data_IF_394382495444
#
_entry.id   IF_394382495444
#
_cell.length_a   1.000
_cell.length_b   1.000
_cell.length_c   1.000
_cell.angle_alpha   90.00
_cell.angle_beta   90.00
_cell.angle_gamma   90.00
#
_symmetry.space_group_name_H-M   'P 1'
#
loop_
_entity.id
_entity.type
_entity.pdbx_description
1 polymer ?
#
# COMPACT_ATOMS: atom_id res chain seq x y z
N UNK A 1 0.99 23.63 49.58
CA UNK A 1 1.91 24.50 48.53
C UNK A 1 2.60 22.97 47.92
N UNK A 2 2.88 22.00 48.62
CA UNK A 2 3.52 20.70 48.52
C UNK A 2 2.95 19.91 47.09
N UNK A 3 1.34 19.80 47.15
CA UNK A 3 0.64 19.13 46.02
C UNK A 3 0.54 20.08 44.81
N UNK A 4 1.02 21.08 45.13
CA UNK A 4 0.58 22.09 43.39
C UNK A 4 1.93 21.75 43.19
N UNK A 5 3.10 21.75 43.68
CA UNK A 5 4.78 21.40 42.97
C UNK A 5 4.52 20.17 42.37
N UNK A 6 3.89 19.17 43.26
CA UNK A 6 4.17 17.48 42.85
C UNK A 6 3.17 17.42 41.42
N UNK A 7 2.11 18.03 40.95
CA UNK A 7 1.46 18.07 40.29
C UNK A 7 2.19 18.44 39.04
N UNK A 8 2.36 19.70 39.29
CA UNK A 8 3.48 20.70 38.15
C UNK A 8 4.31 19.66 37.55
N UNK A 9 5.27 19.13 38.84
CA UNK A 9 6.38 18.49 38.03
C UNK A 9 6.19 17.07 37.52
N UNK A 10 4.79 16.37 37.84
CA UNK A 10 4.55 15.29 37.28
C UNK A 10 3.69 15.74 35.58
N UNK A 11 3.06 16.82 35.36
CA UNK A 11 2.93 17.33 34.29
C UNK A 11 3.93 17.75 33.25
N UNK A 12 4.81 18.13 34.10
CA UNK A 12 5.94 18.35 32.92
C UNK A 12 6.71 17.60 33.25
N UNK A 13 7.01 16.18 33.74
CA UNK A 13 8.01 14.82 32.99
C UNK A 13 6.27 14.52 32.08
N UNK A 14 5.27 14.47 32.12
CA UNK A 14 4.31 13.87 31.36
C UNK A 14 4.56 14.75 29.72
N UNK A 15 4.72 15.76 29.98
CA UNK A 15 5.09 16.42 28.41
C UNK A 15 6.23 16.63 27.66
N UNK A 16 6.97 16.40 28.21
CA UNK A 16 8.44 15.55 28.10
C UNK A 16 8.60 14.30 27.42
N UNK A 17 7.75 13.47 28.52
CA UNK A 17 7.88 12.19 27.92
C UNK A 17 6.95 12.02 26.70
N UNK A 18 5.95 12.77 26.45
CA UNK A 18 5.34 13.19 25.27
C UNK A 18 5.88 13.52 24.32
N UNK A 19 6.58 14.75 24.43
CA UNK A 19 7.26 15.14 23.43
C UNK A 19 8.66 14.17 22.79
N UNK A 20 9.52 13.77 23.58
CA UNK A 20 10.52 12.38 23.55
C UNK A 20 9.59 11.52 22.76
N UNK A 21 8.43 11.09 23.09
CA UNK A 21 7.75 9.75 21.86
C UNK A 21 8.03 10.46 20.63
N UNK A 22 7.07 11.70 20.70
CA UNK A 22 6.60 12.83 19.04
C UNK A 22 8.07 12.81 17.83
N UNK A 23 9.16 13.13 19.24
CA UNK A 23 10.63 13.78 18.47
C UNK A 23 11.08 12.30 17.77
N UNK A 24 11.01 11.47 18.66
CA UNK A 24 11.33 9.66 18.14
C UNK A 24 10.38 9.19 16.91
N UNK A 25 9.43 9.65 16.68
CA UNK A 25 8.66 9.48 15.57
C UNK A 25 8.65 10.16 14.36
N UNK A 26 8.69 11.08 14.40
CA UNK A 26 9.18 12.26 13.28
C UNK A 26 10.67 11.70 13.12
N UNK A 27 11.69 11.89 13.71
CA UNK A 27 12.88 11.15 13.25
C UNK A 27 12.70 10.02 12.93
N UNK A 28 12.09 9.30 13.06
CA UNK A 28 12.12 7.57 12.42
C UNK A 28 11.48 7.77 10.90
N UNK A 29 9.90 8.47 10.96
CA UNK A 29 9.60 8.84 9.35
C UNK A 29 10.13 9.29 8.50
N UNK A 30 11.43 10.39 9.41
CA UNK A 30 12.21 11.18 8.36
C UNK A 30 13.57 10.22 7.83
N UNK A 31 13.82 9.38 8.63
CA UNK A 31 14.82 8.38 8.30
C UNK A 31 14.26 7.43 7.56
N UNK A 32 12.91 6.90 7.09
CA UNK A 32 11.83 6.24 6.57
C UNK A 32 12.12 6.89 5.17
N UNK A 33 11.67 8.01 5.40
CA UNK A 33 11.93 9.12 3.89
C UNK A 33 12.93 9.21 3.46
N UNK A 34 13.93 9.15 4.11
CA UNK A 34 15.32 9.41 3.42
C UNK A 34 15.92 9.51 2.08
N UNK A 35 16.21 10.26 1.34
CA UNK A 35 17.18 10.55 0.00
C UNK A 35 14.89 10.39 -1.19
N UNK A 36 14.12 10.92 -0.20
CA UNK A 36 12.87 11.12 -1.07
C UNK A 36 13.00 12.61 -1.46
N UNK A 37 13.43 13.55 -0.88
CA UNK A 37 13.47 14.76 -0.54
C UNK A 37 12.51 15.54 0.19
N UNK A 38 11.45 14.75 1.43
CA UNK A 38 10.73 15.25 2.04
C UNK A 38 10.82 14.63 3.08
N UNK A 39 10.60 16.06 4.35
CA UNK A 39 11.22 16.18 5.89
C UNK A 39 9.34 16.48 6.74
N UNK A 40 9.01 14.65 7.29
CA UNK A 40 7.67 15.03 8.35
C UNK A 40 7.94 15.70 9.44
N UNK A 41 6.79 16.12 9.64
CA UNK A 41 6.17 16.83 10.98
C UNK A 41 4.80 16.52 11.05
N UNK A 42 4.41 16.39 12.35
CA UNK A 42 3.40 15.86 13.34
C UNK A 42 2.58 17.44 12.64
N UNK A 43 1.37 17.16 12.24
CA UNK A 43 0.45 18.35 11.81
C UNK A 43 -0.90 18.04 12.03
N UNK A 44 -2.35 18.97 12.13
CA UNK A 44 -3.37 18.80 12.06
C UNK A 44 -3.87 18.23 10.39
N UNK A 45 -3.39 17.29 10.09
CA UNK A 45 -3.61 16.43 8.78
C UNK A 45 -2.35 15.72 7.84
N UNK A 46 -2.63 14.76 7.22
CA UNK A 46 -1.65 14.69 6.37
C UNK A 46 -1.79 15.60 4.99
N UNK A 47 -0.64 16.03 4.80
CA UNK A 47 -0.20 16.99 3.98
C UNK A 47 1.56 16.56 3.15
N UNK A 48 1.56 17.16 1.97
CA UNK A 48 2.95 17.70 1.40
C UNK A 48 2.72 18.54 0.46
N UNK A 49 3.97 19.69 1.20
CA UNK A 49 4.39 21.40 0.27
C UNK A 49 5.30 20.37 -0.91
N UNK A 50 4.97 20.48 -2.32
CA UNK A 50 6.13 20.52 -2.93
C UNK A 50 7.13 21.01 -2.96
N UNK A 51 6.99 22.73 -2.95
CA UNK A 51 8.23 23.63 -2.93
C UNK A 51 9.10 23.63 -2.10
N UNK A 52 9.15 22.99 -0.78
CA UNK A 52 9.50 22.67 0.10
C UNK A 52 10.48 21.40 0.18
N UNK A 53 9.55 20.89 0.40
CA UNK A 53 9.48 19.45 0.90
C UNK A 53 9.15 19.11 1.77
N UNK A 54 8.43 20.16 2.60
CA UNK A 54 7.45 20.01 4.07
C UNK A 54 6.73 19.09 3.88
N UNK A 55 6.58 17.47 4.61
CA UNK A 55 5.32 17.25 4.97
C UNK A 55 4.54 17.14 6.09
N UNK A 56 3.51 16.93 6.20
CA UNK A 56 2.57 16.77 7.69
C UNK A 56 1.79 15.15 7.85
N UNK A 57 2.33 14.53 8.95
CA UNK A 57 1.28 13.71 9.21
C UNK A 57 0.26 13.86 10.74
N UNK A 58 -0.71 13.21 10.58
CA UNK A 58 -1.48 12.88 11.76
C UNK A 58 -2.29 11.47 11.99
N UNK A 59 -1.36 11.40 13.05
CA UNK A 59 -1.94 10.06 13.86
C UNK A 59 -3.27 9.71 13.59
N UNK A 60 -4.24 10.97 14.33
CA UNK A 60 -5.59 10.45 14.51
C UNK A 60 -6.41 10.28 13.08
N UNK A 61 -5.83 10.43 11.89
CA UNK A 61 -6.90 10.23 10.56
C UNK A 61 -7.07 8.54 11.10
N UNK A 62 -6.12 7.95 11.50
CA UNK A 62 -6.43 5.90 11.74
C UNK A 62 -6.69 6.12 12.99
N UNK A 63 -6.67 6.79 14.40
CA UNK A 63 -7.26 6.86 15.25
C UNK A 63 -8.63 7.02 15.44
N UNK A 64 -9.35 7.62 14.92
CA UNK A 64 -11.13 8.23 14.75
C UNK A 64 -11.16 7.54 13.69
N UNK A 65 -10.84 6.51 12.88
CA UNK A 65 -11.22 5.67 12.56
C UNK A 65 -11.17 4.08 13.43
N UNK A 66 -10.53 3.81 14.40
CA UNK A 66 -10.87 3.07 16.07
C UNK A 66 -9.46 2.18 15.43
N UNK A 67 -8.13 3.03 14.94
CA UNK A 67 -6.54 2.38 15.34
C UNK A 67 -5.98 2.36 16.42
N UNK A 68 -5.68 1.32 17.34
CA UNK A 68 -5.08 1.80 18.25
C UNK A 68 -3.37 2.82 17.88
N UNK A 69 -3.03 3.63 18.83
CA UNK A 69 -1.82 4.52 18.43
C UNK A 69 -0.56 3.35 18.03
N UNK A 70 -0.59 2.34 18.35
CA UNK A 70 0.23 1.63 17.61
C UNK A 70 0.05 1.05 16.01
N UNK A 71 -0.94 0.98 15.67
CA UNK A 71 -1.81 0.63 14.54
C UNK A 71 -1.59 1.94 14.15
N UNK A 72 -1.97 3.39 14.21
CA UNK A 72 -1.93 4.16 13.75
C UNK A 72 -0.78 4.72 13.16
N UNK A 73 0.74 4.60 14.19
CA UNK A 73 2.30 4.50 13.84
C UNK A 73 2.36 3.82 12.51
N UNK A 74 1.75 2.39 12.64
CA UNK A 74 1.76 1.34 11.38
C UNK A 74 1.64 1.82 10.38
N UNK A 75 -0.02 2.24 10.29
CA UNK A 75 -0.18 3.27 8.97
C UNK A 75 0.35 4.46 8.49
N UNK A 76 0.91 5.51 9.35
CA UNK A 76 2.02 5.97 9.16
C UNK A 76 3.39 5.69 8.31
N UNK A 77 3.99 4.51 9.23
CA UNK A 77 4.83 4.00 8.06
C UNK A 77 4.57 3.44 6.98
N UNK A 78 3.36 2.62 6.76
CA UNK A 78 3.12 2.48 5.52
C UNK A 78 2.75 3.33 4.82
N UNK A 79 2.25 4.82 4.99
CA UNK A 79 2.35 5.59 3.87
C UNK A 79 3.55 5.89 3.30
N UNK A 80 4.31 5.89 4.12
CA UNK A 80 5.64 6.93 3.63
C UNK A 80 6.55 5.65 2.81
N UNK A 81 6.65 4.86 3.88
CA UNK A 81 7.37 3.25 3.28
C UNK A 81 7.17 2.84 2.01
N UNK A 82 5.79 2.61 2.34
CA UNK A 82 4.72 1.17 0.97
C UNK A 82 4.81 2.37 -0.19
N UNK A 83 4.52 3.36 -0.42
CA UNK A 83 3.74 4.12 -1.23
C UNK A 83 4.67 5.61 -1.95
N UNK A 84 5.11 6.50 -0.49
CA UNK A 84 5.90 7.47 -0.90
C UNK A 84 7.48 6.79 -1.22
N UNK A 85 7.99 6.47 -0.58
CA UNK A 85 9.51 5.70 -0.97
C UNK A 85 9.69 5.06 -1.95
N UNK A 86 8.92 4.28 -2.18
CA UNK A 86 8.73 3.23 -3.34
C UNK A 86 8.38 4.04 -4.76
N UNK A 87 7.67 4.70 -4.92
CA UNK A 87 7.12 5.61 -5.93
C UNK A 87 8.26 6.49 -5.96
N UNK A 88 8.87 6.95 -5.01
CA UNK A 88 9.96 8.15 -5.67
C UNK A 88 11.34 7.24 -5.71
N UNK A 89 11.34 6.21 -5.32
CA UNK A 89 12.67 4.88 -5.73
C UNK A 89 12.31 4.99 -7.46
N UNK A 90 10.81 4.02 -7.60
CA UNK A 90 10.59 4.56 -9.39
C UNK A 90 11.01 5.51 -10.24
N UNK A 91 10.27 6.89 -9.99
CA UNK A 91 10.36 7.92 -10.29
C UNK A 91 11.91 8.45 -10.45
N UNK A 92 12.75 7.89 -9.38
CA UNK A 92 14.29 8.39 -9.51
C UNK A 92 15.63 8.23 -11.02
N UNK A 93 14.51 7.28 -11.90
CA UNK A 93 15.12 6.66 -13.00
C UNK A 93 14.21 6.89 -14.10
N UNK A 94 14.98 7.44 -15.89
CA UNK A 94 14.12 7.84 -16.56
C UNK A 94 13.73 6.70 -17.00
N UNK A 95 13.81 5.52 -16.64
CA UNK A 95 13.28 3.80 -16.91
C UNK A 95 12.25 4.11 -16.51
N UNK A 96 12.15 4.45 -15.00
CA UNK A 96 11.28 4.03 -13.75
C UNK A 96 9.94 5.09 -14.11
N UNK A 97 10.09 6.23 -14.34
CA UNK A 97 9.31 7.57 -14.72
C UNK A 97 8.38 6.76 -16.20
N UNK A 98 9.02 6.38 -16.95
CA UNK A 98 8.45 5.69 -17.97
C UNK A 98 7.87 4.35 -17.90
N UNK A 99 8.11 3.37 -17.46
CA UNK A 99 7.49 2.71 -16.55
C UNK A 99 6.18 2.53 -15.41
N UNK A 100 6.34 3.47 -15.02
CA UNK A 100 5.41 4.55 -13.70
C UNK A 100 4.07 4.46 -15.15
N UNK A 101 4.39 5.44 -15.95
CA UNK A 101 3.02 6.20 -16.76
C UNK A 101 2.67 5.09 -17.13
N UNK A 102 3.34 4.26 -18.30
CA UNK A 102 2.58 2.86 -18.85
C UNK A 102 1.75 2.31 -17.77
N UNK A 103 2.21 2.45 -16.38
CA UNK A 103 1.28 1.60 -15.57
C UNK A 103 0.20 2.46 -15.31
N UNK A 104 -0.07 3.64 -15.15
CA UNK A 104 -0.82 4.48 -15.00
C UNK A 104 -2.32 4.58 -16.20
N UNK A 105 -0.88 4.50 -17.38
CA UNK A 105 -2.58 4.24 -18.94
C UNK A 105 -2.88 2.71 -18.49
N UNK A 106 -2.31 1.57 -17.91
CA UNK A 106 -2.63 0.32 -18.02
C UNK A 106 -3.91 0.56 -17.02
N UNK A 107 -3.39 0.93 -16.13
CA UNK A 107 -4.60 1.22 -14.67
C UNK A 107 -5.86 2.22 -15.21
N UNK A 108 -6.08 2.74 -16.01
CA UNK A 108 -6.95 3.54 -16.45
C UNK A 108 -7.47 2.85 -17.36
N UNK A 109 -7.15 1.71 -18.25
CA UNK A 109 -7.35 0.94 -19.44
C UNK A 109 -8.13 -0.48 -18.27
N UNK A 110 -7.49 -0.64 -16.87
CA UNK A 110 -7.99 -1.76 -16.19
C UNK A 110 -8.00 -1.80 -14.93
N UNK A 111 -9.07 -1.60 -14.02
CA UNK A 111 -9.14 -0.40 -12.76
C UNK A 111 -8.26 -1.85 -11.94
N UNK A 112 -8.63 -2.75 -11.92
CA UNK A 112 -7.92 -4.55 -10.90
C UNK A 112 -6.67 -4.41 -11.17
N UNK A 113 -5.89 -3.48 -12.06
CA UNK A 113 -4.05 -3.46 -11.82
C UNK A 113 -3.68 -2.25 -10.44
N UNK A 114 -4.74 -1.55 -10.57
CA UNK A 114 -4.82 -0.82 -9.24
C UNK A 114 -4.74 -1.63 -7.57
N UNK A 115 -5.45 -2.47 -7.65
CA UNK A 115 -6.16 -3.44 -6.76
C UNK A 115 -4.70 -3.95 -6.86
N UNK A 116 -4.02 -4.63 -7.76
CA UNK A 116 -2.69 -5.33 -7.80
C UNK A 116 -1.88 -4.64 -7.08
N UNK A 117 -1.56 -3.88 -7.52
CA UNK A 117 -0.44 -2.94 -7.50
C UNK A 117 -0.42 -2.32 -5.45
N UNK A 118 -1.75 -2.01 -5.33
CA UNK A 118 -1.42 -1.87 -4.05
C UNK A 118 -1.00 -2.97 -3.20
N UNK A 119 -1.91 -3.96 -3.49
CA UNK A 119 -1.30 -5.25 -2.49
C UNK A 119 -0.36 -5.51 -3.12
N UNK A 120 0.65 -5.65 -3.96
CA UNK A 120 1.95 -6.24 -3.84
C UNK A 120 2.62 -4.82 -3.22
N UNK A 121 2.26 -3.58 -3.70
CA UNK A 121 3.47 -2.54 -2.37
C UNK A 121 3.16 -2.89 -1.11
N UNK A 122 1.98 -3.11 -0.54
CA UNK A 122 1.38 -3.59 1.09
C UNK A 122 2.58 -4.67 1.44
N UNK A 123 2.50 -5.92 0.63
CA UNK A 123 3.00 -6.66 1.38
C UNK A 123 5.01 -6.95 1.01
N UNK A 124 5.22 -6.15 0.47
CA UNK A 124 6.56 -4.87 0.18
C UNK A 124 7.13 -4.51 1.15
N UNK A 125 6.15 -3.20 1.36
CA UNK A 125 6.36 -2.34 2.25
C UNK A 125 6.46 -2.63 3.57
N UNK A 126 5.21 -3.35 4.05
CA UNK A 126 4.72 -3.83 5.31
C UNK A 126 6.25 -5.25 6.09
N UNK A 127 6.49 -5.79 4.45
CA UNK A 127 7.79 -6.84 5.08
C UNK A 127 9.17 -6.01 5.34
N UNK A 128 9.19 -4.67 5.02
CA UNK A 128 9.88 -3.75 5.10
C UNK A 128 9.88 -3.09 6.32
N UNK A 129 8.90 -3.01 7.00
CA UNK A 129 8.67 -1.92 8.02
C UNK A 129 8.85 -2.99 9.18
N UNK A 130 8.64 -4.48 8.96
CA UNK A 130 8.95 -5.38 10.15
C UNK A 130 10.77 -5.54 10.72
N UNK A 131 11.26 -5.31 9.26
CA UNK A 131 12.93 -5.10 9.56
C UNK A 131 13.57 -3.95 10.38
N UNK A 132 12.68 -2.71 10.42
CA UNK A 132 13.59 -1.99 11.54
C UNK A 132 12.65 -1.23 12.28
N UNK A 133 11.42 -1.97 12.12
CA UNK A 133 10.09 -2.01 13.75
C UNK A 133 9.89 -3.33 13.78
N UNK A 134 10.37 -4.00 14.00
CA UNK A 134 9.54 -5.78 14.19
C UNK A 134 8.68 -5.81 16.05
N UNK A 135 8.80 -4.57 16.42
CA UNK A 135 7.90 -4.50 17.48
C UNK A 135 6.81 -4.03 17.52
N UNK A 136 6.01 -3.85 16.18
CA UNK A 136 5.05 -3.69 15.43
C UNK A 136 4.22 -4.68 14.23
N UNK A 137 5.09 -5.87 14.21
CA UNK A 137 4.82 -6.85 13.99
C UNK A 137 3.90 -7.83 14.44
N UNK A 138 2.85 -7.64 15.53
CA UNK A 138 1.78 -8.36 15.74
C UNK A 138 0.77 -6.92 15.65
N UNK A 139 0.90 -6.08 15.53
CA UNK A 139 -0.06 -4.62 15.36
C UNK A 139 -0.65 -5.10 13.83
N UNK A 140 0.57 -5.35 13.01
CA UNK A 140 0.43 -5.21 11.37
C UNK A 140 -0.20 -6.64 11.06
N UNK A 141 -0.39 -7.73 11.36
CA UNK A 141 -1.27 -8.74 11.55
C UNK A 141 -2.53 -8.19 12.22
N UNK A 142 -2.36 -7.94 13.34
CA UNK A 142 -4.12 -7.68 13.81
C UNK A 142 -4.79 -6.55 12.61
N UNK A 143 -4.04 -5.76 12.08
CA UNK A 143 -4.62 -4.66 11.09
C UNK A 143 -4.85 -5.30 10.10
N UNK A 144 -4.34 -6.60 9.23
CA UNK A 144 -4.87 -7.13 8.30
C UNK A 144 -6.03 -8.26 8.21
N UNK A 145 -5.51 -9.24 10.03
CA UNK A 145 -6.35 -10.20 10.44
C UNK A 145 -7.76 -9.46 11.14
N UNK A 146 -8.27 -8.35 11.46
CA UNK A 146 -9.15 -7.98 12.04
C UNK A 146 -10.12 -6.56 11.03
N UNK A 147 -9.15 -6.10 10.57
CA UNK A 147 -9.47 -4.50 9.93
C UNK A 147 -9.40 -4.80 8.05
N UNK A 148 -8.69 -5.06 7.74
CA UNK A 148 -8.62 -4.93 6.54
C UNK A 148 -9.19 -6.22 5.64
N UNK A 149 -8.64 -6.89 6.10
CA UNK A 149 -9.16 -8.88 5.51
C UNK A 149 -9.01 -9.46 6.31
N UNK A 150 -10.35 -9.41 7.00
CA UNK A 150 -10.80 -9.88 8.13
C UNK A 150 -11.77 -12.08 7.62
N UNK A 151 -12.06 -11.52 6.01
CA UNK A 151 -12.33 -12.81 5.47
C UNK A 151 -11.25 -13.95 5.43
N UNK A 152 -11.29 -14.91 6.06
CA UNK A 152 -10.90 -16.64 5.46
C UNK A 152 -10.99 -17.17 4.33
N UNK A 153 -12.04 -16.75 4.18
CA UNK A 153 -13.16 -17.87 3.11
C UNK A 153 -13.46 -16.51 1.69
N UNK A 154 -12.24 -16.48 0.87
CA UNK A 154 -12.64 -15.28 -0.44
C UNK A 154 -13.23 -15.87 -1.53
N UNK A 155 -14.17 -17.24 -0.99
CA UNK A 155 -14.90 -18.49 -2.78
C UNK A 155 -15.87 -16.76 -3.45
N UNK A 156 -16.56 -15.91 -2.47
CA UNK A 156 -17.88 -15.63 -2.74
C UNK A 156 -17.22 -13.93 -3.82
N UNK A 157 -16.45 -14.01 -3.64
CA UNK A 157 -15.23 -12.61 -4.73
C UNK A 157 -14.73 -13.23 -5.86
N UNK A 158 -15.14 -12.48 -6.95
CA UNK A 158 -14.81 -12.43 -8.21
C UNK A 158 -13.26 -13.58 -8.25
N UNK A 159 -12.58 -14.37 -9.22
CA UNK A 159 -11.47 -14.98 -8.72
C UNK A 159 -10.29 -14.05 -9.19
N UNK A 160 -10.52 -13.32 -9.79
CA UNK A 160 -9.23 -11.99 -10.65
C UNK A 160 -9.14 -10.98 -8.58
N UNK A 161 -10.40 -10.70 -8.01
CA UNK A 161 -9.56 -10.11 -6.68
C UNK A 161 -9.16 -11.50 -5.84
N UNK A 162 -9.83 -12.50 -5.22
CA UNK A 162 -9.55 -13.92 -4.93
C UNK A 162 -7.95 -13.91 -4.92
N UNK A 163 -7.59 -13.91 -6.23
CA UNK A 163 -6.41 -13.93 -6.23
C UNK A 163 -5.19 -12.70 -5.63
N UNK A 164 -5.39 -11.34 -5.93
CA UNK A 164 -4.95 -10.80 -5.34
C UNK A 164 -4.99 -10.46 -3.81
N UNK A 165 -6.29 -10.57 -3.33
CA UNK A 165 -6.57 -10.95 -1.72
C UNK A 165 -5.59 -11.64 -1.07
N UNK A 166 -5.65 -13.07 -1.80
CA UNK A 166 -5.29 -14.31 -1.01
C UNK A 166 -3.56 -14.20 -1.15
N UNK A 167 -2.63 -13.43 -1.84
CA UNK A 167 -1.57 -13.00 -1.63
C UNK A 167 -1.37 -12.22 -0.83
N UNK A 168 -1.66 -11.56 -0.94
CA UNK A 168 -1.79 -10.10 0.40
C UNK A 168 -2.13 -10.98 1.83
N UNK A 169 -3.18 -11.46 2.10
CA UNK A 169 -3.94 -12.05 3.38
C UNK A 169 -2.73 -12.83 3.44
N UNK A 170 -2.33 -14.13 2.53
CA UNK A 170 -1.58 -15.03 3.05
C UNK A 170 0.22 -14.73 3.77
N UNK A 171 0.35 -13.74 3.10
CA UNK A 171 1.43 -12.62 3.26
C UNK A 171 1.59 -12.15 4.61
N UNK A 172 0.60 -11.39 5.21
CA UNK A 172 0.26 -10.49 6.62
C UNK A 172 -0.72 -11.41 7.24
N UNK A 173 -1.06 -12.60 7.18
CA UNK A 173 -1.71 -13.04 8.33
C UNK A 173 -0.76 -14.69 7.94
N UNK A 174 0.15 -14.98 8.13
CA UNK A 174 0.62 -16.27 7.74
C UNK A 174 0.12 -17.86 8.20
N UNK A 175 -0.37 -17.50 8.97
CA UNK A 175 -0.93 -18.66 10.35
C UNK A 175 -2.56 -18.98 10.15
N UNK A 176 -3.24 -18.41 8.76
CA UNK A 176 -4.56 -18.82 8.74
C UNK A 176 -4.52 -19.10 7.19
N UNK A 177 -5.41 -20.44 6.88
CA UNK A 177 -5.20 -21.05 5.30
C UNK A 177 -6.29 -19.65 4.83
N UNK A 178 -5.91 -19.71 3.52
CA UNK A 178 -6.88 -18.88 2.75
C UNK A 178 -7.78 -20.04 1.79
N UNK A 179 -9.11 -19.83 2.10
CA UNK A 179 -10.00 -20.69 1.08
C UNK A 179 -10.26 -19.41 -0.14
N UNK A 180 -10.06 -20.21 -1.27
CA UNK A 180 -9.72 -19.85 -2.49
C UNK A 180 -10.56 -20.91 -3.47
N UNK A 181 -11.38 -20.11 -4.87
CA UNK A 181 -11.38 -21.34 -5.99
C UNK A 181 -10.31 -22.08 -6.43
N UNK A 182 -10.36 -23.38 -6.66
CA UNK A 182 -9.22 -24.41 -6.84
C UNK A 182 -7.90 -23.81 -8.32
N UNK A 183 -9.09 -23.03 -9.32
CA UNK A 183 -7.96 -22.74 -10.33
C UNK A 183 -7.43 -20.80 -9.98
N UNK A 184 -7.87 -20.67 -9.07
CA UNK A 184 -6.73 -19.44 -8.26
C UNK A 184 -5.68 -20.30 -7.81
N UNK A 185 -5.88 -21.50 -6.80
CA UNK A 185 -5.00 -21.73 -5.94
C UNK A 185 -4.04 -21.96 -7.16
N UNK A 186 -4.35 -22.59 -8.38
CA UNK A 186 -3.25 -23.42 -8.97
C UNK A 186 -2.63 -21.77 -10.15
N UNK A 187 -2.85 -20.95 -10.48
CA UNK A 187 -2.73 -20.00 -10.74
C UNK A 187 -1.70 -18.97 -9.78
N UNK A 188 -1.57 -19.26 -8.67
CA UNK A 188 -0.79 -19.01 -7.67
C UNK A 188 0.20 -19.85 -7.57
N UNK A 189 0.27 -21.38 -7.05
CA UNK A 189 1.19 -22.12 -7.71
C UNK A 189 1.94 -21.94 -8.81
N UNK A 190 1.38 -21.81 -9.78
CA UNK A 190 2.34 -21.54 -11.61
C UNK A 190 3.23 -20.56 -10.84
N UNK A 191 2.76 -19.68 -10.45
CA UNK A 191 4.12 -18.17 -10.56
C UNK A 191 4.48 -18.27 -8.96
N UNK A 192 4.73 -19.52 -8.19
CA UNK A 192 5.36 -19.85 -7.54
C UNK A 192 6.81 -20.66 -7.87
N UNK A 193 6.33 -21.37 -9.11
CA UNK A 193 7.13 -21.86 -9.54
C UNK A 193 7.85 -21.54 -11.52
N UNK A 194 7.67 -20.16 -11.69
CA UNK A 194 8.37 -19.68 -12.90
C UNK A 194 9.71 -19.94 -13.03
N UNK A 195 10.38 -21.32 -14.17
CA UNK A 195 11.20 -22.03 -14.41
C UNK A 195 12.27 -22.18 -12.67
N UNK A 196 11.24 -22.67 -11.34
CA UNK A 196 12.34 -23.10 -10.49
C UNK A 196 11.89 -21.45 -9.80
N UNK A 197 11.49 -20.45 -9.76
CA UNK A 197 11.57 -19.12 -9.02
C UNK A 197 10.10 -18.82 -8.61
N UNK A 198 10.35 -18.17 -7.00
CA UNK A 198 8.88 -18.21 -7.15
C UNK A 198 8.90 -15.97 -7.63
N UNK A 199 7.93 -15.81 -8.07
CA UNK A 199 7.50 -14.78 -9.04
C UNK A 199 7.13 -13.82 -8.43
N UNK A 200 5.94 -14.45 -7.24
CA UNK A 200 5.23 -13.61 -6.48
C UNK A 200 6.34 -12.92 -5.44
N UNK A 201 6.78 -14.08 -4.33
CA UNK A 201 7.74 -13.59 -3.70
C UNK A 201 9.12 -12.40 -4.17
N UNK A 202 9.33 -12.77 -5.29
CA UNK A 202 10.26 -11.82 -5.98
C UNK A 202 9.48 -10.37 -6.12
N UNK A 203 8.48 -10.28 -6.76
CA UNK A 203 7.76 -9.10 -6.84
C UNK A 203 7.42 -8.50 -5.72
N UNK A 204 7.60 -8.93 -4.16
CA UNK A 204 6.92 -8.71 -3.28
C UNK A 204 8.03 -8.75 -2.18
N UNK A 205 9.14 -9.01 -2.60
CA UNK A 205 10.81 -8.36 -1.82
C UNK A 205 11.06 -7.26 -0.90
N UNK A 206 10.89 -6.73 -0.23
CA UNK A 206 11.28 -5.44 0.27
C UNK A 206 12.62 -5.25 -0.29
N UNK A 207 13.37 -6.12 -0.63
CA UNK A 207 14.89 -5.32 -1.09
C UNK A 207 14.70 -5.38 -2.67
N UNK A 208 13.39 -5.80 -2.96
CA UNK A 208 13.33 -5.49 -4.82
C UNK A 208 13.76 -4.11 -4.99
N UNK A 209 14.33 -3.75 -5.92
CA UNK A 209 14.22 -2.96 -7.23
C UNK A 209 13.02 -2.64 -7.68
N UNK A 210 12.38 -1.43 -7.43
CA UNK A 210 10.27 -1.46 -7.38
C UNK A 210 10.72 -0.92 -9.20
N UNK A 211 10.98 -0.71 -9.73
CA UNK A 211 11.26 -0.97 -11.86
C UNK A 211 11.36 -2.46 -11.95
N UNK A 212 12.33 -3.34 -11.22
CA UNK A 212 11.84 -4.98 -11.98
C UNK A 212 10.42 -5.65 -11.18
N UNK A 213 10.45 -4.91 -9.95
CA UNK A 213 8.87 -5.41 -9.23
C UNK A 213 8.07 -5.21 -10.12
N UNK A 214 7.78 -4.25 -10.86
CA UNK A 214 6.41 -3.78 -11.33
C UNK A 214 6.85 -4.38 -13.04
N UNK A 215 7.68 -4.93 -13.74
CA UNK A 215 8.45 -5.88 -14.55
C UNK A 215 8.32 -7.09 -14.42
N UNK A 216 7.98 -7.58 -12.89
CA UNK A 216 7.67 -9.28 -12.66
C UNK A 216 5.67 -8.73 -12.61
N UNK A 217 5.73 -8.18 -12.48
CA UNK A 217 4.03 -8.08 -12.14
C UNK A 217 3.44 -7.92 -13.89
N UNK A 218 3.80 -6.85 -14.73
CA UNK A 218 3.28 -6.88 -16.16
C UNK A 218 3.96 -8.23 -16.53
N UNK A 219 5.05 -8.93 -16.91
CA UNK A 219 5.23 -9.64 -17.51
C UNK A 219 4.24 -11.12 -16.91
N UNK A 220 4.04 -11.01 -15.43
CA UNK A 220 4.05 -12.55 -15.14
C UNK A 220 2.51 -12.67 -14.29
N UNK A 221 2.36 -12.02 -13.75
CA UNK A 221 1.17 -11.49 -13.23
C UNK A 221 -0.10 -10.68 -13.42
N UNK A 222 -0.03 -9.91 -13.85
CA UNK A 222 -0.78 -9.06 -15.01
C UNK A 222 -1.57 -10.09 -15.73
N UNK A 223 -0.88 -10.66 -16.75
CA UNK A 223 -1.49 -11.82 -17.46
C UNK A 223 -2.49 -12.77 -16.72
N UNK A 224 -1.83 -13.20 -15.47
CA UNK A 224 -3.19 -14.33 -14.30
C UNK A 224 -3.87 -13.51 -14.02
N UNK A 225 -4.07 -12.31 -13.36
CA UNK A 225 -4.73 -11.49 -13.58
C UNK A 225 -6.12 -11.08 -14.19
N UNK A 226 -6.29 -11.40 -15.64
CA UNK A 226 -6.55 -10.69 -16.85
C UNK A 226 -7.28 -11.93 -16.96
N UNK A 227 -6.23 -13.45 -17.29
CA UNK A 227 -7.20 -14.67 -17.63
C UNK A 227 -8.19 -14.95 -16.55
N UNK A 228 -8.37 -14.64 -15.04
CA UNK A 228 -9.12 -14.98 -14.01
C UNK A 228 -10.13 -13.98 -14.41
N UNK A 229 -10.10 -12.66 -14.64
CA UNK A 229 -10.67 -11.28 -14.85
C UNK A 229 -11.80 -11.69 -16.02
N UNK A 230 -11.16 -12.00 -17.26
CA UNK A 230 -11.88 -12.99 -18.51
C UNK A 230 -13.11 -13.82 -18.05
N UNK A 231 -12.76 -15.09 -17.25
CA UNK A 231 -13.13 -15.81 -16.58
C UNK A 231 -14.40 -15.62 -15.98
N UNK A 232 -14.02 -14.62 -14.70
CA UNK A 232 -15.06 -13.90 -14.27
C UNK A 232 -16.32 -12.86 -14.92
N UNK A 233 -16.27 -12.55 -16.12
CA UNK A 233 -17.09 -11.56 -17.10
C UNK A 233 -17.83 -13.09 -17.66
N UNK A 234 -17.16 -14.36 -18.34
CA UNK A 234 -18.04 -15.31 -19.05
C UNK A 234 -18.75 -15.78 -17.90
N UNK A 235 -18.88 -16.08 -16.76
CA UNK A 235 -19.64 -16.88 -15.49
C UNK A 235 -20.87 -15.34 -14.98
N UNK A 236 -20.58 -14.69 -15.20
CA UNK A 236 -21.76 -13.30 -15.01
C UNK A 236 -22.16 -13.20 -16.51
N UNK A 237 -21.82 -13.40 -17.05
CA UNK A 237 -22.89 -13.50 -18.10
C UNK A 237 -23.84 -14.85 -18.46
N UNK A 238 -23.33 -16.24 -18.62
CA UNK A 238 -23.96 -17.11 -18.00
C UNK A 238 -25.00 -17.07 -17.14
N UNK A 239 -24.69 -16.33 -15.83
CA UNK A 239 -25.47 -15.94 -14.82
C UNK A 239 -27.05 -15.16 -15.05
N UNK A 240 -26.50 -14.23 -16.07
CA UNK A 240 -27.69 -13.33 -16.06
C UNK A 240 -28.76 -13.63 -17.40
N UNK A 241 -28.21 -15.11 -17.43
CA UNK A 241 -28.83 -15.62 -18.87
C UNK A 241 -28.76 -14.55 -20.33
N UNK A 242 -29.53 -15.33 -21.48
CA UNK A 242 -29.16 -14.92 -23.04
C UNK A 242 -29.99 -14.01 -23.14
N UNK A 243 -30.61 -13.06 -22.50
CA UNK A 243 -31.66 -11.94 -22.73
C UNK A 243 -31.61 -11.00 -22.29
N UNK A 244 -31.09 -10.35 -20.94
CA UNK A 244 -30.73 -9.01 -20.57
C UNK A 244 -29.25 -8.41 -21.16
N UNK A 245 -29.37 -7.66 -22.19
CA UNK A 245 -28.63 -6.48 -22.37
C UNK A 245 -28.21 -5.53 -21.10
N UNK A 246 -27.37 -5.69 -19.86
CA UNK A 246 -26.71 -4.98 -19.43
C UNK A 246 -26.10 -4.23 -20.19
N UNK A 247 -26.79 -2.65 -20.40
CA UNK A 247 -25.72 -1.73 -20.46
C UNK A 247 -25.00 -0.89 -19.57
N UNK A 248 -23.72 -1.53 -19.54
CA UNK A 248 -22.53 -1.62 -18.62
C UNK A 248 -21.48 -1.74 -19.17
N UNK A 249 -20.40 -0.60 -18.88
CA UNK A 249 -18.84 -1.64 -19.60
C UNK A 249 -18.75 -2.84 -18.91
N UNK A 250 -17.99 -3.63 -18.83
CA UNK A 250 -17.23 -4.90 -18.44
C UNK A 250 -16.93 -4.41 -16.86
N UNK A 251 -15.78 -3.38 -16.74
CA UNK A 251 -16.05 -2.86 -15.22
C UNK A 251 -16.81 -2.40 -14.12
N UNK A 252 -18.31 -2.40 -14.95
CA UNK A 252 -19.15 -2.08 -14.15
C UNK A 252 -19.58 -3.33 -13.51
N UNK A 253 -19.41 -4.61 -13.85
CA UNK A 253 -19.87 -6.11 -13.47
C UNK A 253 -19.05 -6.09 -11.97
N UNK A 254 -18.19 -4.94 -11.72
CA UNK A 254 -17.49 -5.39 -10.35
C UNK A 254 -17.46 -4.29 -9.38
N UNK A 255 -18.08 -2.87 -9.92
CA UNK A 255 -18.03 -2.00 -9.59
C UNK A 255 -18.26 -2.38 -7.61
N UNK A 256 -19.07 -2.81 -7.31
CA UNK A 256 -19.27 -3.17 -5.85
C UNK A 256 -17.92 -3.48 -5.21
N UNK A 257 -17.94 -4.60 -5.32
CA UNK A 257 -16.47 -5.55 -5.10
C UNK A 257 -15.17 -4.22 -4.88
N UNK A 258 -15.09 -3.29 -5.89
CA UNK A 258 -14.23 -2.14 -6.24
C UNK A 258 -14.19 -1.15 -5.32
N UNK A 259 -15.31 -0.75 -4.94
CA UNK A 259 -16.16 0.31 -3.78
C UNK A 259 -15.57 -0.34 -2.41
N UNK A 260 -16.10 -1.62 -2.68
CA UNK A 260 -15.94 -2.50 -1.13
C UNK A 260 -14.43 -2.61 -0.93
N UNK A 261 -13.60 -2.68 -1.82
CA UNK A 261 -11.86 -2.52 -1.47
C UNK A 261 -11.59 -0.68 -1.28
N UNK A 262 -11.88 0.01 -1.93
CA UNK A 262 -11.59 1.26 -1.31
C UNK A 262 -11.95 2.05 -0.32
N UNK A 263 -13.52 1.19 -0.01
CA UNK A 263 -13.88 1.74 1.45
C UNK A 263 -13.39 1.12 2.53
N UNK A 264 -12.19 0.03 2.53
CA UNK A 264 -11.69 -1.14 3.17
C UNK A 264 -10.36 0.15 3.79
N UNK A 265 -9.83 0.66 2.62
CA UNK A 265 -8.05 1.13 2.54
C UNK A 265 -8.29 2.64 2.77
N UNK A 266 -7.75 3.19 4.00
CA UNK A 266 -8.06 4.78 4.58
C UNK A 266 -6.88 4.89 3.60
N UNK A 267 -6.55 5.87 2.72
CA UNK A 267 -5.65 6.67 1.98
C UNK A 267 -5.74 7.98 2.38
N UNK A 268 -4.49 8.37 3.39
CA UNK A 268 -4.29 10.05 3.63
C UNK A 268 -4.01 10.87 3.08
N UNK A 269 -3.27 10.35 1.96
CA UNK A 269 -2.83 11.13 0.79
C UNK A 269 -3.02 11.11 -0.54
N UNK A 270 -3.65 11.98 -1.42
CA UNK A 270 -3.81 11.81 -2.51
C UNK A 270 -2.74 11.43 -3.53
N UNK A 271 -3.03 10.32 -4.51
CA UNK A 271 -1.65 9.80 -5.26
C UNK A 271 -1.08 10.47 -6.41
N UNK A 272 -2.34 11.23 -7.34
CA UNK A 272 -1.65 11.94 -8.02
C UNK A 272 -0.85 13.04 -7.76
N UNK A 273 -1.20 13.97 -6.37
CA UNK A 273 -0.80 14.92 -5.78
C UNK A 273 0.62 14.20 -5.26
N UNK A 274 0.67 13.18 -4.86
CA UNK A 274 2.02 12.62 -4.09
C UNK A 274 3.28 12.40 -4.90
N UNK A 275 2.40 11.97 -5.98
CA UNK A 275 3.13 11.87 -7.66
C UNK A 275 3.82 12.89 -8.44
N UNK A 276 3.26 14.08 -8.28
CA UNK A 276 3.17 15.32 -8.64
C UNK A 276 4.38 16.36 -7.98
N UNK A 277 4.33 15.78 -6.92
CA UNK A 277 5.29 16.64 -6.22
C UNK A 277 6.85 16.13 -5.62
N UNK A 278 6.78 14.89 -6.27
CA UNK A 278 7.78 14.02 -5.74
C UNK A 278 8.31 14.12 -7.35
N UNK A 279 7.67 14.44 -8.95
CA UNK A 279 8.28 15.22 -10.32
C UNK A 279 9.38 16.30 -10.03
N UNK A 280 8.10 17.29 -8.81
CA UNK A 280 8.97 18.41 -9.00
C UNK A 280 10.42 18.40 -7.83
N UNK A 281 10.04 18.11 -6.92
CA UNK A 281 11.39 17.68 -5.78
C UNK A 281 12.29 17.05 -6.57
N UNK A 282 12.60 16.30 -7.51
CA UNK A 282 13.44 15.58 -8.51
C UNK A 282 14.14 16.71 -9.19
N UNK A 283 13.38 16.99 -9.65
CA UNK A 283 13.64 17.77 -11.02
C UNK A 283 14.39 19.10 -10.23
N UNK A 284 14.48 19.90 -9.23
CA UNK A 284 14.98 20.52 -8.65
C UNK A 284 16.50 20.36 -8.11
N UNK A 285 16.26 19.19 -7.52
CA UNK A 285 17.74 18.21 -7.08
C UNK A 285 18.19 18.54 -8.25
N UNK A 286 18.04 17.85 -9.36
CA UNK A 286 18.71 17.67 -10.42
C UNK A 286 19.33 18.87 -10.92
N UNK A 287 18.46 19.91 -11.02
CA UNK A 287 19.12 21.41 -11.59
C UNK A 287 19.88 21.98 -10.57
N UNK A 288 19.34 21.36 -8.89
CA UNK A 288 20.65 22.21 -8.31
C UNK A 288 22.12 21.56 -8.32
N UNK A 289 22.07 20.12 -8.68
CA UNK A 289 23.19 19.16 -8.85
C UNK A 289 24.09 19.65 -9.92
N UNK A 290 23.30 20.23 -11.13
CA UNK A 290 23.82 20.99 -12.02
C UNK A 290 24.77 22.50 -12.16
N UNK A 291 24.21 23.06 -11.33
CA UNK A 291 24.55 24.26 -10.89
C UNK A 291 25.72 24.75 -9.92
N UNK A 292 26.31 23.82 -9.05
CA UNK A 292 27.23 23.20 -7.70
C UNK A 292 28.28 22.59 -8.99
#
# INVERSE_FOLDING_TARGET
MDGQIERETSNLQTEEAVRSFFQNEERILNNIAGGTGFTFKRGDGWAINPETGEATYDPKFFEEKGYTPSQALFGAFHEIKCHLVETSELLGTPRGQEAHERLKDRIKAKPRLHIWENCRTDVKGNFAITRFAPSLAEDIEAVYREKLWPETDLTSKPKHLQFMYSVLRTAMVPDEEVTVDPKVKEAISKLRNVKGKDVIALATDPAQDPLLALRLSERYIEPVIEELYQEDLEEKKDQKGKGEKGQGTPEESFADDYEDYENRHPQPLDEEEVEKKIKETKEQQSESARQA
#
